data_IF_883284509600
#
_entry.id   IF_883284509600
#
_cell.length_a   1.000
_cell.length_b   1.000
_cell.length_c   1.000
_cell.angle_alpha   90.00
_cell.angle_beta   90.00
_cell.angle_gamma   90.00
#
_symmetry.space_group_name_H-M   'P 1'
#
loop_
_entity.id
_entity.type
_entity.pdbx_description
1 polymer ?
#
# COMPACT_ATOMS: atom_id res chain seq x y z
N UNK A 1 5.80 -10.42 -34.89
CA UNK A 1 5.89 -11.02 -33.45
C UNK A 1 7.00 -10.07 -32.90
N UNK A 2 7.06 -9.56 -31.37
CA UNK A 2 8.46 -9.34 -30.75
C UNK A 2 8.13 -9.64 -29.35
N UNK A 3 9.58 -9.78 -29.17
CA UNK A 3 10.12 -9.89 -27.87
C UNK A 3 9.53 -9.15 -26.66
N UNK A 4 8.91 -9.20 -25.52
CA UNK A 4 8.54 -8.00 -24.24
C UNK A 4 9.36 -8.43 -23.24
N UNK A 5 10.06 -7.25 -22.46
CA UNK A 5 10.55 -7.75 -21.56
C UNK A 5 10.03 -6.94 -20.18
N UNK A 6 8.77 -7.81 -19.58
CA UNK A 6 8.36 -6.72 -18.49
C UNK A 6 9.12 -7.15 -17.52
N UNK A 7 8.90 -5.88 -16.49
CA UNK A 7 9.83 -5.81 -15.25
C UNK A 7 8.77 -6.50 -13.87
N UNK A 8 9.43 -7.19 -13.16
CA UNK A 8 8.71 -7.74 -11.73
C UNK A 8 9.73 -6.66 -10.65
N UNK A 9 8.51 -7.37 -9.76
CA UNK A 9 8.75 -6.57 -8.35
C UNK A 9 9.77 -7.57 -7.54
N UNK A 10 11.28 -7.14 -7.04
CA UNK A 10 11.86 -8.05 -6.04
C UNK A 10 11.23 -7.75 -4.55
N UNK A 11 11.32 -8.53 -3.79
CA UNK A 11 10.76 -8.47 -2.37
C UNK A 11 11.86 -9.08 -1.70
N UNK A 12 12.55 -8.21 -0.40
CA UNK A 12 12.71 -8.65 0.60
C UNK A 12 12.07 -8.28 1.95
N UNK A 13 12.18 -9.22 3.09
CA UNK A 13 11.65 -9.42 4.36
C UNK A 13 12.63 -9.49 5.52
N UNK A 14 12.89 -8.50 6.23
CA UNK A 14 14.02 -8.29 7.69
C UNK A 14 12.80 -8.00 8.45
N UNK A 15 13.56 -7.84 9.72
CA UNK A 15 13.22 -7.45 10.88
C UNK A 15 12.42 -8.49 11.55
N UNK A 16 11.71 -7.71 12.99
CA UNK A 16 11.49 -9.14 13.98
C UNK A 16 9.66 -10.03 13.70
N UNK A 17 9.83 -10.44 14.10
CA UNK A 17 8.55 -11.50 13.91
C UNK A 17 7.93 -11.97 12.53
N UNK A 18 9.05 -11.50 11.54
CA UNK A 18 8.46 -11.62 10.21
C UNK A 18 8.56 -13.41 10.21
N UNK A 19 7.47 -13.90 9.27
CA UNK A 19 6.96 -14.86 8.38
C UNK A 19 7.12 -14.66 6.99
N UNK A 20 7.82 -15.85 6.63
CA UNK A 20 8.58 -15.96 4.81
C UNK A 20 7.48 -16.48 4.05
N UNK A 21 6.72 -17.10 5.41
CA UNK A 21 5.82 -18.13 4.55
C UNK A 21 4.69 -17.33 3.54
N UNK A 22 4.59 -17.67 2.69
CA UNK A 22 3.12 -16.97 1.79
C UNK A 22 1.74 -17.78 2.08
N UNK A 23 1.10 -17.09 2.35
CA UNK A 23 -0.72 -17.51 2.73
C UNK A 23 -1.18 -17.35 1.29
N UNK A 24 -1.94 -18.14 1.04
CA UNK A 24 -3.18 -17.97 0.00
C UNK A 24 -4.10 -16.99 0.38
N UNK A 25 -4.14 -15.62 -0.08
CA UNK A 25 -5.29 -14.31 0.46
C UNK A 25 -6.37 -15.36 0.17
N UNK A 26 -6.93 -15.75 -0.71
CA UNK A 26 -8.50 -16.76 -0.80
C UNK A 26 -8.86 -17.44 0.81
N UNK A 27 -7.34 -17.94 1.27
CA UNK A 27 -7.23 -18.73 2.63
C UNK A 27 -7.86 -18.38 3.54
N UNK A 28 -7.30 -16.96 3.59
CA UNK A 28 -7.05 -15.82 4.61
C UNK A 28 -8.65 -15.38 4.84
N UNK A 29 -9.53 -14.85 3.65
CA UNK A 29 -10.70 -14.72 3.92
C UNK A 29 -12.14 -15.59 4.60
N UNK A 30 -11.21 -17.07 4.60
CA UNK A 30 -12.21 -18.11 5.13
C UNK A 30 -12.14 -17.99 6.59
N UNK A 31 -10.86 -18.08 7.28
CA UNK A 31 -10.71 -18.40 8.43
C UNK A 31 -11.26 -17.73 9.54
N UNK A 32 -12.68 -17.04 9.36
CA UNK A 32 -13.28 -16.80 11.06
C UNK A 32 -12.34 -16.79 12.31
N UNK A 33 -11.86 -17.94 12.88
CA UNK A 33 -11.52 -18.33 14.08
C UNK A 33 -9.77 -17.89 14.12
N UNK A 34 -9.63 -17.33 12.90
CA UNK A 34 -7.82 -17.01 13.08
C UNK A 34 -8.38 -15.69 13.52
N UNK A 35 -8.83 -14.86 12.77
CA UNK A 35 -9.58 -13.28 12.83
C UNK A 35 -10.05 -13.41 14.47
N UNK A 36 -10.03 -14.32 15.14
CA UNK A 36 -10.92 -14.17 16.22
C UNK A 36 -9.85 -14.16 17.70
N UNK A 37 -9.00 -15.25 17.14
CA UNK A 37 -7.12 -15.32 17.99
C UNK A 37 -6.82 -13.91 18.08
N UNK A 38 -6.81 -13.06 16.78
CA UNK A 38 -5.95 -11.58 17.01
C UNK A 38 -6.69 -10.53 17.40
N UNK A 39 -8.10 -10.87 17.92
CA UNK A 39 -8.51 -9.95 18.98
C UNK A 39 -8.48 -9.63 20.43
N UNK A 40 -7.31 -11.26 20.93
CA UNK A 40 -7.17 -11.42 22.22
C UNK A 40 -5.89 -10.68 22.13
N UNK A 41 -5.45 -10.09 23.02
CA UNK A 41 -4.74 -9.09 23.02
C UNK A 41 -3.03 -9.87 23.67
N UNK A 42 -3.53 -11.33 23.39
CA UNK A 42 -2.11 -12.46 23.74
C UNK A 42 -1.22 -12.26 23.04
N UNK A 43 -0.24 -11.57 23.79
CA UNK A 43 0.95 -11.48 23.24
C UNK A 43 1.65 -13.27 22.84
N UNK A 44 1.30 -14.13 21.80
CA UNK A 44 2.65 -14.94 21.22
C UNK A 44 3.62 -14.61 20.85
N UNK A 45 3.99 -14.59 21.94
CA UNK A 45 5.86 -14.90 21.37
C UNK A 45 5.92 -15.92 20.87
N UNK A 46 6.10 -15.66 19.85
CA UNK A 46 6.24 -16.83 18.87
C UNK A 46 7.84 -17.01 19.29
N UNK A 47 8.40 -17.74 19.43
CA UNK A 47 9.61 -18.07 19.12
C UNK A 47 10.19 -18.57 17.66
N UNK A 48 9.52 -17.82 16.42
CA UNK A 48 10.40 -17.68 15.53
C UNK A 48 11.47 -17.14 15.76
N UNK A 49 12.77 -18.58 14.75
CA UNK A 49 13.64 -17.98 14.82
C UNK A 49 14.14 -16.24 14.27
N UNK A 50 14.93 -15.57 14.56
CA UNK A 50 15.32 -14.24 14.15
C UNK A 50 16.05 -15.07 12.90
N UNK A 51 15.16 -14.71 11.97
CA UNK A 51 15.83 -14.26 10.75
C UNK A 51 16.87 -13.15 10.11
N UNK A 52 18.34 -13.39 10.64
CA UNK A 52 19.40 -12.25 10.74
C UNK A 52 19.66 -11.67 9.13
N UNK A 53 19.03 -10.71 8.99
CA UNK A 53 19.08 -10.22 7.50
C UNK A 53 17.90 -10.23 6.59
N UNK A 54 18.27 -9.26 5.42
CA UNK A 54 17.55 -9.40 4.53
C UNK A 54 16.81 -10.92 3.88
N UNK A 55 15.59 -11.46 3.82
CA UNK A 55 15.11 -12.56 3.27
C UNK A 55 14.42 -12.34 2.00
N UNK A 56 15.12 -12.88 0.99
CA UNK A 56 14.80 -12.79 -0.22
C UNK A 56 13.39 -13.66 -0.65
N UNK A 57 12.32 -13.43 -0.81
CA UNK A 57 11.07 -14.18 -1.12
C UNK A 57 11.34 -14.87 -2.33
N UNK A 58 10.51 -16.12 -2.04
CA UNK A 58 10.16 -16.81 -3.67
C UNK A 58 9.41 -16.32 -4.69
N UNK A 59 8.72 -15.42 -4.30
CA UNK A 59 7.53 -14.66 -5.67
C UNK A 59 8.48 -12.92 -6.01
N UNK A 60 7.80 -13.16 -7.34
CA UNK A 60 8.08 -11.88 -7.81
C UNK A 60 6.57 -11.23 -8.30
N UNK A 61 6.53 -10.23 -7.90
CA UNK A 61 5.22 -8.75 -8.24
C UNK A 61 5.19 -8.70 -9.87
N UNK A 62 4.55 -9.34 -10.74
CA UNK A 62 4.35 -9.08 -12.01
C UNK A 62 3.43 -7.60 -12.06
N UNK A 63 2.71 -7.21 -11.51
CA UNK A 63 1.70 -5.87 -11.46
C UNK A 63 1.58 -5.52 -10.20
N UNK A 64 1.73 -5.51 -9.15
CA UNK A 64 1.79 -4.56 -7.51
C UNK A 64 2.10 -5.46 -6.50
N UNK A 65 2.62 -4.67 -5.33
CA UNK A 65 2.44 -5.41 -4.23
C UNK A 65 1.56 -4.12 -3.72
N UNK A 66 0.96 -4.42 -2.40
CA UNK A 66 -0.03 -3.62 -1.51
C UNK A 66 0.68 -3.73 -0.41
N UNK A 67 0.52 -2.68 0.84
CA UNK A 67 1.03 -3.03 1.92
C UNK A 67 -0.13 -2.39 2.68
N UNK A 68 -0.81 -2.89 3.79
CA UNK A 68 -1.43 -2.21 4.50
C UNK A 68 -2.06 -3.06 5.88
N UNK A 69 -2.87 -2.15 6.83
CA UNK A 69 -3.28 -2.84 7.71
C UNK A 69 -4.71 -4.01 7.43
N UNK A 70 -5.02 -5.04 7.67
CA UNK A 70 -6.11 -5.43 7.05
C UNK A 70 -7.35 -5.76 7.76
N UNK A 71 -7.46 -5.06 8.75
CA UNK A 71 -9.18 -4.64 9.01
C UNK A 71 -9.09 -3.11 9.48
N UNK A 72 -8.90 -2.35 8.53
CA UNK A 72 -8.95 -1.20 8.72
C UNK A 72 -10.49 -0.55 9.20
N UNK A 73 -11.66 -1.26 8.43
CA UNK A 73 -12.65 -0.90 8.50
C UNK A 73 -13.13 -1.27 9.87
N UNK A 74 -12.91 -1.58 11.18
CA UNK A 74 -12.78 -2.01 12.76
C UNK A 74 -13.58 -0.89 13.38
N UNK A 75 -14.72 -0.13 13.22
CA UNK A 75 -15.51 0.52 14.40
C UNK A 75 -14.66 0.64 15.25
N UNK A 76 -14.81 1.92 16.00
CA UNK A 76 -14.07 2.02 17.15
C UNK A 76 -14.64 0.91 18.73
N UNK A 77 -14.63 -0.26 18.78
CA UNK A 77 -14.66 -1.03 19.77
C UNK A 77 -14.22 -0.42 21.33
N UNK A 78 -15.08 0.22 21.86
CA UNK A 78 -14.90 0.64 23.15
C UNK A 78 -15.26 -0.89 24.29
N UNK A 79 -14.00 -1.64 24.43
CA UNK A 79 -14.07 -2.34 25.16
C UNK A 79 -13.94 -1.82 27.17
N UNK A 80 -14.85 -2.22 27.82
CA UNK A 80 -15.08 -1.81 29.20
C UNK A 80 -14.34 -2.70 30.12
N UNK A 81 -13.31 -2.65 31.04
CA UNK A 81 -13.02 -3.89 32.04
C UNK A 81 -13.25 -3.47 32.67
N UNK A 82 -13.99 -4.20 34.41
CA UNK A 82 -13.72 -3.79 35.18
C UNK A 82 -12.61 -4.83 35.64
N UNK A 83 -11.83 -4.45 36.79
CA UNK A 83 -11.26 -4.78 37.36
C UNK A 83 -11.78 -5.20 39.29
N UNK A 84 -12.57 -6.67 39.49
CA UNK A 84 -12.90 -6.57 40.70
C UNK A 84 -11.56 -6.90 41.53
N UNK A 85 -11.69 -5.77 41.99
CA UNK A 85 -10.62 -5.68 43.26
C UNK A 85 -12.01 -4.83 44.45
N UNK A 86 -12.05 -5.53 45.56
CA UNK A 86 -13.17 -5.17 46.58
C UNK A 86 -13.09 -3.54 47.03
N UNK A 87 -12.51 -2.84 46.60
CA UNK A 87 -11.98 -0.97 47.17
C UNK A 87 -12.22 0.08 46.07
N UNK A 88 -12.22 -0.29 44.97
CA UNK A 88 -12.83 0.62 44.27
C UNK A 88 -12.79 -0.04 42.67
N UNK A 89 -13.54 -0.15 41.99
CA UNK A 89 -14.34 -0.05 40.58
C UNK A 89 -13.77 1.18 39.67
N UNK A 90 -12.67 0.97 39.52
CA UNK A 90 -12.04 2.37 38.08
C UNK A 90 -12.27 1.35 36.47
N UNK A 91 -13.17 2.31 35.70
CA UNK A 91 -13.97 1.56 34.08
C UNK A 91 -11.82 2.01 33.70
N UNK A 92 -11.71 0.86 33.55
CA UNK A 92 -10.66 1.13 32.04
C UNK A 92 -11.38 0.87 30.78
N UNK A 93 -11.63 1.95 30.14
CA UNK A 93 -11.77 2.64 28.76
C UNK A 93 -10.45 2.21 27.54
N UNK A 94 -10.80 1.46 26.88
CA UNK A 94 -9.89 1.14 25.45
C UNK A 94 -10.45 1.59 24.55
N UNK A 95 -10.22 2.41 23.78
CA UNK A 95 -10.77 3.06 22.52
C UNK A 95 -9.57 2.05 21.41
N UNK A 96 -10.22 1.32 20.80
CA UNK A 96 -9.85 1.05 19.36
C UNK A 96 -10.20 1.61 18.16
N UNK A 97 -9.22 2.92 18.37
CA UNK A 97 -9.85 4.27 16.91
C UNK A 97 -9.32 2.69 15.55
N UNK A 98 -9.88 3.14 14.54
CA UNK A 98 -10.05 3.09 13.22
C UNK A 98 -8.16 3.12 12.98
N UNK A 99 -7.87 1.80 12.76
CA UNK A 99 -6.18 1.35 12.65
C UNK A 99 -5.90 1.80 10.68
N UNK A 100 -5.89 3.33 10.82
CA UNK A 100 -4.64 3.62 9.17
C UNK A 100 -3.78 2.81 9.61
N UNK A 101 -2.81 2.58 8.71
CA UNK A 101 -1.62 1.67 8.62
C UNK A 101 -0.62 3.07 8.88
N UNK A 102 0.02 2.53 9.73
CA UNK A 102 1.12 3.24 10.00
C UNK A 102 2.74 2.74 9.78
N UNK A 103 3.22 3.12 8.91
CA UNK A 103 4.59 3.36 8.56
C UNK A 103 5.88 3.99 8.05
N UNK A 104 6.99 3.54 8.09
CA UNK A 104 7.97 4.58 7.75
C UNK A 104 8.71 4.14 6.13
N UNK A 105 8.44 5.07 5.21
CA UNK A 105 9.17 4.77 3.80
C UNK A 105 10.06 5.41 3.88
N UNK A 106 11.16 5.19 3.09
CA UNK A 106 11.93 5.51 2.03
C UNK A 106 12.11 5.71 0.56
N UNK A 107 12.60 6.07 -0.07
CA UNK A 107 12.68 6.09 -1.72
C UNK A 107 13.73 6.80 -2.15
N UNK A 108 14.17 5.57 -3.19
CA UNK A 108 15.24 5.75 -3.60
C UNK A 108 16.82 5.92 -2.64
N UNK A 109 16.70 5.14 -1.64
CA UNK A 109 17.65 5.66 -0.14
C UNK A 109 17.72 7.02 -0.10
N UNK A 110 16.71 7.50 0.04
CA UNK A 110 16.14 9.12 0.44
C UNK A 110 15.81 8.44 2.27
N UNK A 111 15.54 9.96 2.46
CA UNK A 111 15.34 9.82 4.40
C UNK A 111 14.12 9.14 4.22
N UNK A 112 13.94 8.86 5.64
CA UNK A 112 12.97 7.85 6.54
C UNK A 112 11.79 8.93 6.71
N UNK A 113 10.80 8.80 5.74
CA UNK A 113 9.60 9.91 6.26
C UNK A 113 8.11 8.72 6.75
N UNK A 114 7.69 9.28 8.03
CA UNK A 114 6.51 8.89 9.19
C UNK A 114 5.16 8.61 8.21
N UNK A 115 4.49 8.21 7.59
CA UNK A 115 3.55 7.68 7.06
C UNK A 115 2.25 7.37 7.69
N UNK A 116 1.44 7.79 7.62
CA UNK A 116 -0.19 7.02 7.93
C UNK A 116 -1.27 7.29 6.86
N UNK A 117 -1.74 6.50 6.45
CA UNK A 117 -2.07 5.94 5.44
C UNK A 117 -3.21 5.30 5.13
N UNK A 118 -4.29 5.22 4.31
CA UNK A 118 -5.24 3.80 4.11
C UNK A 118 -4.00 2.30 3.61
N UNK A 119 -2.75 2.59 2.86
CA UNK A 119 -2.12 1.80 2.78
C UNK A 119 -0.76 2.33 1.62
N UNK A 120 -0.29 1.61 1.27
CA UNK A 120 0.93 1.76 0.11
C UNK A 120 0.43 0.86 -0.85
N UNK A 121 1.13 1.47 -2.31
CA UNK A 121 0.73 0.31 -3.26
C UNK A 121 1.89 0.92 -4.31
N UNK A 122 2.84 -0.54 -4.78
CA UNK A 122 3.84 -0.05 -5.69
C UNK A 122 3.50 -1.22 -7.16
N UNK A 123 3.43 -0.51 -8.10
CA UNK A 123 2.98 -1.22 -9.45
C UNK A 123 4.10 -1.41 -10.01
N UNK A 124 4.26 -1.87 -10.98
CA UNK A 124 5.12 -2.09 -12.46
C UNK A 124 4.56 -1.43 -13.53
N UNK A 125 4.93 -1.26 -14.77
CA UNK A 125 4.43 -0.84 -15.89
C UNK A 125 3.10 -1.58 -16.43
N UNK A 126 3.35 -3.12 -15.90
CA UNK A 126 2.04 -3.74 -16.57
C UNK A 126 1.48 -3.52 -15.45
N UNK A 127 1.15 -3.81 -13.95
CA UNK A 127 0.55 -3.29 -13.52
C UNK A 127 -0.41 -1.73 -13.08
N UNK A 128 0.47 -1.03 -14.33
CA UNK A 128 -0.25 0.22 -14.35
C UNK A 128 -1.52 0.37 -15.19
N UNK A 129 -2.10 -0.60 -15.55
CA UNK A 129 -3.47 -0.59 -16.11
C UNK A 129 -4.22 -1.53 -15.77
N UNK A 130 -3.99 -1.77 -14.03
CA UNK A 130 -4.91 -2.69 -13.93
C UNK A 130 -5.06 -2.07 -12.59
N UNK A 131 -5.45 -3.03 -11.36
CA UNK A 131 -5.72 -1.92 -9.61
C UNK A 131 -5.00 -0.67 -9.73
N UNK A 132 -3.73 -0.53 -9.83
CA UNK A 132 -3.16 1.02 -9.65
C UNK A 132 -3.61 1.95 -10.60
N UNK A 133 -3.88 1.82 -11.77
CA UNK A 133 -4.92 2.89 -12.41
C UNK A 133 -5.96 3.02 -11.93
N UNK A 134 -7.19 1.81 -11.19
CA UNK A 134 -8.45 2.27 -10.89
C UNK A 134 -8.58 3.24 -9.56
N UNK A 135 -7.41 3.10 -8.58
CA UNK A 135 -7.28 3.66 -7.53
C UNK A 135 -6.99 4.94 -7.53
N UNK A 136 -5.78 5.32 -8.68
CA UNK A 136 -5.00 6.62 -9.06
C UNK A 136 -6.26 7.55 -10.17
N UNK A 137 -6.64 7.09 -10.82
CA UNK A 137 -7.46 7.69 -12.25
C UNK A 137 -8.22 9.03 -11.18
N UNK A 138 -8.08 9.91 -11.96
CA UNK A 138 -9.75 10.61 -11.82
C UNK A 138 -10.71 11.13 -12.61
N UNK A 139 -12.44 11.03 -11.96
CA UNK A 139 -13.01 11.30 -13.01
C UNK A 139 -13.46 12.39 -13.23
N UNK A 140 -14.39 12.84 -14.08
CA UNK A 140 -14.84 14.37 -15.25
C UNK A 140 -15.30 15.45 -14.07
N UNK A 141 -15.94 14.28 -13.21
CA UNK A 141 -16.26 15.71 -11.98
C UNK A 141 -15.34 15.98 -11.15
N UNK A 142 -14.77 15.50 -10.62
CA UNK A 142 -13.27 15.69 -9.93
C UNK A 142 -12.75 17.13 -10.56
N UNK A 143 -12.42 16.74 -11.83
CA UNK A 143 -11.56 17.72 -12.70
C UNK A 143 -12.60 18.61 -12.98
N UNK A 144 -13.76 18.57 -13.15
CA UNK A 144 -14.73 20.01 -13.27
C UNK A 144 -15.22 20.48 -12.24
N UNK A 145 -15.04 20.06 -11.26
CA UNK A 145 -14.90 21.02 -9.53
C UNK A 145 -13.61 21.54 -9.56
N UNK A 146 -12.87 21.32 -9.52
CA UNK A 146 -11.41 21.95 -9.28
C UNK A 146 -11.11 23.10 -10.36
N UNK A 147 -11.74 22.95 -12.27
CA UNK A 147 -11.48 24.16 -12.96
C UNK A 147 -12.31 25.01 -12.87
N UNK A 148 -13.75 24.59 -11.82
CA UNK A 148 -14.58 25.53 -11.49
C UNK A 148 -14.57 26.77 -10.58
N UNK A 149 -13.09 25.92 -9.44
CA UNK A 149 -12.84 27.18 -8.38
C UNK A 149 -11.38 27.94 -8.82
N UNK A 150 -10.94 27.26 -9.81
CA UNK A 150 -9.87 27.85 -10.83
C UNK A 150 -10.66 29.46 -11.67
N UNK A 151 -11.77 28.65 -12.26
CA UNK A 151 -12.39 29.83 -13.26
C UNK A 151 -13.25 30.92 -12.08
N UNK A 152 -13.69 30.68 -10.79
CA UNK A 152 -14.15 31.70 -10.34
C UNK A 152 -12.88 32.69 -9.00
N UNK A 153 -11.35 32.26 -9.39
CA UNK A 153 -10.40 33.12 -9.36
C UNK A 153 -9.68 33.39 -10.26
N UNK A 154 -9.94 33.85 -11.32
CA UNK A 154 -9.75 34.47 -12.64
C UNK A 154 -8.93 33.82 -13.27
N UNK A 155 -8.56 32.56 -13.17
CA UNK A 155 -7.39 31.71 -13.26
C UNK A 155 -7.79 30.73 -14.50
N UNK A 156 -8.65 30.99 -15.57
CA UNK A 156 -9.32 30.89 -16.52
C UNK A 156 -10.33 31.90 -17.17
N UNK A 157 -9.55 32.44 -18.58
CA UNK A 157 -10.52 33.76 -18.78
C UNK A 157 -11.62 33.18 -20.19
N UNK A 158 -12.09 31.89 -20.37
CA UNK A 158 -12.79 31.62 -21.19
C UNK A 158 -13.91 30.35 -20.00
N UNK A 159 -15.41 30.87 -20.68
CA UNK A 159 -15.89 29.61 -19.99
C UNK A 159 -15.55 28.08 -20.06
N UNK A 160 -15.35 27.33 -19.45
CA UNK A 160 -15.51 26.02 -18.59
C UNK A 160 -16.04 25.04 -19.94
N UNK A 161 -15.04 24.88 -20.89
CA UNK A 161 -16.04 23.50 -22.19
C UNK A 161 -15.70 22.15 -21.23
N UNK A 162 -17.00 21.48 -21.63
CA UNK A 162 -16.77 19.56 -21.41
C UNK A 162 -15.66 19.01 -21.95
N UNK A 163 -15.50 19.70 -23.33
CA UNK A 163 -14.03 19.01 -23.94
C UNK A 163 -12.82 19.15 -23.50
N UNK A 164 -12.40 20.59 -22.53
CA UNK A 164 -11.43 20.85 -22.13
C UNK A 164 -11.39 19.70 -20.61
N UNK A 165 -12.38 19.53 -19.95
CA UNK A 165 -12.69 18.92 -18.91
C UNK A 165 -11.90 16.97 -19.18
N UNK A 166 -12.95 16.80 -20.62
CA UNK A 166 -12.29 15.21 -20.72
C UNK A 166 -11.00 15.36 -21.48
N UNK A 167 -10.34 16.23 -21.79
CA UNK A 167 -8.84 16.19 -22.50
C UNK A 167 -8.39 16.40 -21.41
N UNK A 168 -8.06 17.13 -19.61
CA UNK A 168 -7.54 17.26 -19.13
C UNK A 168 -7.35 15.49 -18.18
N UNK A 169 -9.24 15.16 -17.79
CA UNK A 169 -9.45 14.23 -17.69
C UNK A 169 -8.92 12.71 -18.06
N UNK A 170 -8.18 12.96 -19.76
CA UNK A 170 -7.96 11.76 -20.08
C UNK A 170 -6.44 11.56 -20.08
N UNK A 171 -5.56 12.80 -20.40
CA UNK A 171 -4.03 13.17 -20.49
C UNK A 171 -3.62 12.96 -18.95
N UNK A 172 -4.49 12.99 -17.78
CA UNK A 172 -3.47 12.85 -16.28
C UNK A 172 -4.01 11.11 -16.74
N UNK A 173 -4.91 10.94 -16.54
CA UNK A 173 -5.35 9.08 -16.86
C UNK A 173 -4.34 8.09 -17.48
N UNK A 174 -4.17 8.87 -18.40
CA UNK A 174 -2.78 8.19 -19.72
C UNK A 174 -1.77 8.41 -19.15
N UNK A 175 -1.35 9.60 -18.35
CA UNK A 175 0.07 9.94 -17.35
C UNK A 175 0.57 8.62 -16.36
N UNK A 176 -0.27 8.21 -16.03
CA UNK A 176 -0.51 6.74 -15.07
C UNK A 176 -0.21 5.42 -15.80
N UNK A 177 0.09 5.23 -16.76
CA UNK A 177 0.29 4.35 -17.75
C UNK A 177 1.46 4.25 -18.43
N UNK A 178 2.70 3.27 -18.01
CA UNK A 178 4.14 3.54 -18.55
C UNK A 178 4.61 2.15 -19.03
N UNK A 179 5.53 2.12 -19.74
CA UNK A 179 5.93 1.08 -20.42
C UNK A 179 6.01 -0.57 -19.52
N UNK A 180 5.71 -1.21 -19.98
CA UNK A 180 5.59 -2.49 -18.48
C UNK A 180 7.24 -2.78 -19.21
N UNK A 181 7.90 -2.52 -19.90
CA UNK A 181 9.90 -2.83 -19.94
C UNK A 181 10.56 -1.41 -19.17
N UNK A 182 9.69 -0.46 -18.44
CA UNK A 182 10.36 0.19 -17.95
C UNK A 182 10.92 0.26 -16.85
N UNK A 183 12.69 0.07 -16.81
CA UNK A 183 12.92 -0.39 -15.06
C UNK A 183 12.35 0.40 -13.93
N UNK A 184 11.61 0.97 -13.60
CA UNK A 184 10.87 1.62 -12.86
C UNK A 184 9.96 0.99 -12.06
N UNK A 185 9.03 1.48 -10.99
CA UNK A 185 7.82 1.48 -10.23
C UNK A 185 7.48 2.38 -9.67
N UNK A 186 5.61 2.81 -9.94
CA UNK A 186 5.36 4.04 -9.06
C UNK A 186 4.70 3.51 -8.17
N UNK A 187 4.84 4.02 -6.94
CA UNK A 187 4.84 4.21 -5.93
C UNK A 187 3.63 4.66 -5.64
N UNK A 188 2.27 4.42 -4.84
CA UNK A 188 1.17 5.69 -4.20
C UNK A 188 0.67 5.61 -2.80
N UNK A 189 0.83 6.30 -2.02
CA UNK A 189 0.38 6.92 -0.79
C UNK A 189 -0.94 6.73 -0.93
N UNK A 190 -2.26 5.78 -0.35
CA UNK A 190 -3.19 5.63 -0.36
C UNK A 190 -4.15 6.87 0.50
N UNK A 191 -4.74 7.83 0.40
CA UNK A 191 -5.04 8.95 1.78
C UNK A 191 -4.48 9.25 2.90
N UNK A 192 -3.49 9.81 2.79
CA UNK A 192 -2.64 10.22 3.39
C UNK A 192 -3.29 11.02 4.74
N UNK A 193 -2.87 10.56 5.97
CA UNK A 193 -3.78 11.70 6.79
C UNK A 193 -2.13 12.16 6.88
N UNK A 194 -2.75 14.25 6.95
CA UNK A 194 -1.46 14.95 7.02
C UNK A 194 -1.76 15.66 8.38
N UNK A 195 -0.99 15.67 9.28
CA UNK A 195 -0.93 16.35 10.36
C UNK A 195 0.56 16.99 11.15
N UNK A 196 0.51 17.40 12.30
CA UNK A 196 1.96 18.05 12.99
C UNK A 196 2.93 16.74 12.77
N UNK A 197 2.40 15.43 13.35
CA UNK A 197 3.58 14.42 12.96
C UNK A 197 3.55 13.38 11.68
N UNK A 198 2.29 13.70 11.29
CA UNK A 198 2.75 12.83 9.90
C UNK A 198 2.41 14.12 8.22
N UNK A 199 3.31 13.77 7.63
CA UNK A 199 3.38 15.18 6.67
C UNK A 199 3.86 13.91 5.22
N UNK A 200 3.46 14.28 3.77
CA UNK A 200 3.33 14.00 2.92
C UNK A 200 4.35 14.78 2.01
N UNK A 201 5.02 14.21 1.68
CA UNK A 201 6.60 15.01 0.82
C UNK A 201 5.87 15.03 -0.48
N UNK A 202 5.27 13.62 -0.87
CA UNK A 202 4.90 13.03 -2.09
C UNK A 202 3.80 11.78 -1.89
N UNK A 203 3.12 12.17 -2.79
CA UNK A 203 1.49 10.77 -2.30
C UNK A 203 2.20 9.80 -3.71
N UNK A 204 2.47 10.25 -4.65
CA UNK A 204 2.98 9.06 -5.81
C UNK A 204 4.08 9.28 -6.13
N UNK A 205 4.85 8.61 -6.75
CA UNK A 205 6.61 8.96 -7.62
C UNK A 205 6.79 7.82 -8.23
N UNK A 206 7.27 8.34 -9.27
CA UNK A 206 8.18 6.64 -10.04
C UNK A 206 9.67 6.62 -8.93
N UNK A 207 10.07 5.40 -8.87
CA UNK A 207 11.13 5.21 -8.20
C UNK A 207 11.45 3.58 -8.57
N UNK A 208 12.89 3.06 -8.32
CA UNK A 208 13.75 1.75 -8.34
C UNK A 208 13.71 1.30 -7.09
N UNK A 209 13.03 1.68 -6.09
CA UNK A 209 13.71 1.18 -4.82
C UNK A 209 12.81 1.87 -3.81
N UNK A 210 11.54 1.25 -3.24
CA UNK A 210 11.10 1.49 -1.73
C UNK A 210 11.14 0.60 -0.91
N UNK A 211 11.67 1.23 0.33
CA UNK A 211 11.84 0.69 1.64
C UNK A 211 10.72 1.00 2.49
N UNK A 212 9.90 0.05 3.09
CA UNK A 212 8.71 -0.07 4.07
C UNK A 212 9.37 -0.56 5.16
N UNK A 213 9.08 0.44 6.49
CA UNK A 213 8.95 0.05 8.06
C UNK A 213 7.57 -0.29 8.21
N UNK A 214 7.35 -1.33 9.07
CA UNK A 214 5.63 -1.40 9.51
C UNK A 214 5.47 -0.79 11.09
N UNK A 215 5.03 -0.48 11.21
CA UNK A 215 4.30 0.09 12.87
C UNK A 215 2.78 -0.35 12.99
N UNK A 216 2.45 -1.18 12.07
CA UNK A 216 0.97 -1.65 12.14
C UNK A 216 1.23 -3.16 12.78
N UNK A 217 -0.12 -3.16 13.24
CA UNK A 217 0.05 -4.39 14.78
C UNK A 217 -0.86 -6.20 13.58
N UNK A 218 -1.87 -5.34 12.16
CA UNK A 218 -2.43 -6.36 11.96
C UNK A 218 -2.49 -6.54 10.40
N UNK A 219 -1.33 -6.00 10.06
CA UNK A 219 -0.99 -5.65 8.47
C UNK A 219 0.07 -6.53 7.40
N UNK A 220 -0.70 -6.75 6.40
CA UNK A 220 -0.01 -7.40 5.54
C UNK A 220 0.65 -7.12 4.43
N UNK A 221 1.00 -7.47 3.76
CA UNK A 221 1.99 -7.45 2.23
C UNK A 221 1.03 -8.43 1.58
N UNK A 222 0.70 -7.79 0.28
CA UNK A 222 0.26 -8.63 -1.08
C UNK A 222 0.79 -8.50 -2.20
N UNK A 223 0.81 -9.20 -2.81
CA UNK A 223 1.28 -9.44 -4.10
C UNK A 223 0.68 -10.20 -4.98
N UNK A 224 0.22 -9.07 -6.32
CA UNK A 224 -0.42 -9.60 -7.09
C UNK A 224 -1.70 -10.02 -6.80
N UNK A 225 -1.94 -9.56 -5.21
CA UNK A 225 -4.04 -10.14 -5.64
C UNK A 225 -4.04 -11.44 -4.77
N UNK A 226 -2.79 -12.35 -4.92
CA UNK A 226 -3.14 -14.05 -4.62
C UNK A 226 -2.14 -14.21 -3.89
N UNK A 227 -0.98 -13.61 -3.04
CA UNK A 227 -0.11 -14.60 -2.41
C UNK A 227 0.03 -12.71 -1.10
N UNK A 228 -0.33 -13.10 0.27
CA UNK A 228 0.11 -12.10 1.23
C UNK A 228 1.54 -13.05 2.40
N UNK A 229 1.77 -12.11 3.09
CA UNK A 229 2.87 -11.95 3.91
C UNK A 229 2.56 -10.76 5.07
N UNK A 230 2.83 -11.70 6.38
CA UNK A 230 2.68 -11.26 7.51
C UNK A 230 3.93 -9.87 7.67
N UNK A 231 2.88 -8.62 7.94
CA UNK A 231 3.61 -7.16 7.63
C UNK A 231 3.54 -6.38 9.19
N UNK A 232 3.81 -7.16 10.46
CA UNK A 232 3.82 -6.43 11.68
C UNK A 232 4.70 -5.39 11.82
N UNK A 233 4.83 -4.87 12.90
CA UNK A 233 5.53 -3.82 13.97
C UNK A 233 7.03 -3.99 13.74
N UNK A 234 7.63 -3.74 13.20
CA UNK A 234 9.41 -4.17 13.31
C UNK A 234 9.51 -4.81 11.71
N UNK A 235 8.70 -5.38 10.96
CA UNK A 235 9.19 -5.87 9.79
C UNK A 235 9.46 -4.89 9.20
N UNK A 236 10.76 -4.80 7.94
CA UNK A 236 10.89 -4.20 7.12
C UNK A 236 10.81 -4.94 5.85
N UNK A 237 10.13 -4.00 4.46
CA UNK A 237 9.92 -4.57 3.21
C UNK A 237 10.95 -3.89 2.52
N UNK A 238 11.94 -4.45 1.72
CA UNK A 238 12.84 -4.08 0.29
C UNK A 238 12.04 -4.20 -0.94
N UNK A 239 11.48 -3.11 -1.48
CA UNK A 239 10.80 -3.38 -2.70
C UNK A 239 11.59 -3.02 -3.97
N UNK A 240 12.11 -3.71 -4.83
CA UNK A 240 13.33 -3.39 -5.84
C UNK A 240 12.73 -3.58 -7.15
N UNK A 241 13.08 -2.80 -7.86
CA UNK A 241 13.27 -3.61 -9.74
C UNK A 241 14.60 -4.02 -10.15
N UNK A 242 14.82 -5.25 -10.23
CA UNK A 242 15.71 -6.06 -10.74
C UNK A 242 15.57 -6.22 -12.44
N UNK A 243 16.37 -5.83 -13.39
CA UNK A 243 16.18 -6.24 -14.82
C UNK A 243 16.51 -7.51 -14.72
N UNK A 244 17.31 -8.60 -14.04
CA UNK A 244 17.34 -9.67 -13.84
C UNK A 244 16.52 -10.47 -13.82
N UNK A 245 15.01 -10.09 -12.84
CA UNK A 245 13.57 -10.74 -13.08
C UNK A 245 12.99 -10.45 -14.02
N UNK A 246 13.39 -9.56 -15.15
CA UNK A 246 12.21 -9.17 -16.35
C UNK A 246 11.29 -10.61 -16.85
N UNK A 247 10.37 -10.71 -16.99
CA UNK A 247 9.15 -11.74 -17.69
C UNK A 247 9.42 -11.31 -18.78
N UNK A 248 10.40 -12.35 -19.61
CA UNK A 248 10.22 -12.38 -21.13
C UNK A 248 8.77 -12.77 -21.77
N UNK A 249 8.20 -12.20 -22.50
CA UNK A 249 6.80 -12.36 -23.02
C UNK A 249 7.10 -12.01 -24.81
N UNK A 250 5.94 -12.85 -25.28
CA UNK A 250 5.80 -12.89 -26.91
C UNK A 250 4.60 -11.83 -27.26
N UNK A 251 4.87 -10.82 -28.05
CA UNK A 251 4.10 -9.96 -28.43
C UNK A 251 3.58 -10.74 -30.04
N UNK A 252 2.24 -10.89 -30.11
CA UNK A 252 2.10 -11.00 -31.71
C UNK A 252 2.01 -9.96 -32.26
N UNK A 253 2.16 -9.54 -33.39
CA UNK A 253 1.60 -8.35 -33.72
C UNK A 253 0.18 -8.71 -34.99
N UNK A 254 -0.67 -7.72 -34.86
CA UNK A 254 -2.05 -8.34 -35.97
C UNK A 254 -1.54 -7.85 -37.01
#
# INVERSE_FOLDING_TARGET
FRWQWRQRIRLYLEGTGINPTPVDLHEQQLSQEQYSRAHTNERLQDQRAEISGPHLLPVRALNEVFIGESLSSRYAVCSVSFRDNFKSCKPSFKFSLHRASYYEISVDDGPWEKQKSSGLNVCTGTGSKAWSYNINKVANQAVEEILKIDEKHGGLNLPLKAELVQKVTNNYNDSLLYSPEEPKMLFSIREPIINRVFSSSQQRGFSSKVCVRSRCWDACMVVDGGISFEFNDGAVASILIDTEDALCTVLLEE
#
